data_IF_912237309787
#
_entry.id   IF_912237309787
#
_cell.length_a   1.000
_cell.length_b   1.000
_cell.length_c   1.000
_cell.angle_alpha   90.00
_cell.angle_beta   90.00
_cell.angle_gamma   90.00
#
_symmetry.space_group_name_H-M   'P 1'
#
loop_
_entity.id
_entity.type
_entity.pdbx_description
1 polymer ?
#
# COMPACT_ATOMS: atom_id res chain seq x y z
N UNK A 1 1.34 -13.67 17.84
CA UNK A 1 0.40 -12.52 17.58
C UNK A 1 0.01 -12.76 16.04
N UNK A 2 -1.10 -12.34 15.90
CA UNK A 2 -1.64 -13.60 14.71
C UNK A 2 -0.82 -12.45 13.48
N UNK A 3 -0.95 -12.76 12.23
CA UNK A 3 -0.07 -11.96 11.27
C UNK A 3 -1.63 -11.40 10.49
N UNK A 4 -1.36 -10.09 10.32
CA UNK A 4 -2.54 -9.25 9.77
C UNK A 4 -2.31 -9.88 8.45
N UNK A 5 -3.41 -9.43 7.67
CA UNK A 5 -3.87 -9.71 6.32
C UNK A 5 -3.43 -8.18 5.55
N UNK A 6 -2.81 -8.98 4.49
CA UNK A 6 -1.94 -7.99 3.55
C UNK A 6 -2.05 -7.94 2.55
N UNK A 7 -2.83 -7.41 1.74
CA UNK A 7 -2.54 -7.53 -0.01
C UNK A 7 -1.66 -6.55 -0.20
N UNK A 8 -1.02 -7.12 -1.62
CA UNK A 8 0.32 -6.51 -2.25
C UNK A 8 0.17 -6.88 -3.19
N UNK A 9 -0.01 -5.77 -4.81
CA UNK A 9 0.10 -6.12 -5.79
C UNK A 9 1.24 -6.90 -6.56
N UNK A 10 2.15 -6.72 -5.84
CA UNK A 10 3.56 -7.84 -6.58
C UNK A 10 3.42 -9.28 -5.89
N UNK A 11 2.99 -9.69 -5.38
CA UNK A 11 2.36 -11.14 -4.64
C UNK A 11 1.89 -11.89 -6.00
N UNK A 12 0.60 -11.32 -6.60
CA UNK A 12 0.05 -11.62 -7.96
C UNK A 12 1.41 -11.60 -8.93
N UNK A 13 2.41 -10.97 -8.80
CA UNK A 13 3.67 -10.97 -9.87
C UNK A 13 4.34 -12.14 -9.77
N UNK A 14 4.27 -12.69 -8.92
CA UNK A 14 5.68 -13.57 -8.45
C UNK A 14 5.13 -15.01 -9.55
N UNK A 15 6.67 -15.90 -9.54
CA UNK A 15 6.44 -16.75 -10.36
C UNK A 15 7.72 -17.71 -9.67
N UNK A 16 8.15 -19.09 -10.19
CA UNK A 16 9.10 -19.82 -9.46
C UNK A 16 10.19 -19.16 -9.53
N UNK A 17 10.73 -18.36 -10.87
CA UNK A 17 12.05 -17.59 -10.94
C UNK A 17 12.24 -16.47 -10.32
N UNK A 18 10.68 -15.68 -9.42
CA UNK A 18 10.95 -14.22 -9.16
C UNK A 18 9.46 -13.44 -9.02
N UNK A 19 10.05 -12.10 -8.85
CA UNK A 19 8.83 -11.19 -9.38
C UNK A 19 8.70 -11.05 -10.95
N UNK A 20 7.62 -11.22 -11.86
CA UNK A 20 8.09 -10.55 -13.39
C UNK A 20 6.94 -9.30 -13.63
N UNK A 21 6.98 -8.58 -13.71
CA UNK A 21 6.70 -7.29 -14.24
C UNK A 21 6.59 -7.01 -15.84
N UNK A 22 5.39 -7.23 -16.21
CA UNK A 22 5.00 -6.56 -17.66
C UNK A 22 3.50 -5.81 -17.38
N UNK A 23 3.19 -4.50 -18.27
CA UNK A 23 1.88 -4.29 -18.21
C UNK A 23 0.94 -4.81 -18.18
N UNK A 24 0.84 -5.97 -18.82
CA UNK A 24 -0.55 -6.85 -18.85
C UNK A 24 -0.51 -7.75 -17.31
N UNK A 25 0.70 -8.07 -17.13
CA UNK A 25 0.64 -8.86 -15.67
C UNK A 25 0.21 -8.18 -14.57
N UNK A 26 0.77 -6.84 -14.55
CA UNK A 26 0.17 -5.78 -13.77
C UNK A 26 -1.24 -5.50 -13.55
N UNK A 27 -1.80 -5.60 -15.46
CA UNK A 27 -3.27 -5.15 -14.71
C UNK A 27 -3.86 -6.27 -14.50
N UNK A 28 -3.21 -7.31 -15.17
CA UNK A 28 -4.14 -8.67 -14.30
C UNK A 28 -4.03 -9.07 -12.88
N UNK A 29 -2.92 -8.60 -12.35
CA UNK A 29 -2.64 -8.72 -10.71
C UNK A 29 -3.48 -7.76 -10.38
N UNK A 30 -3.79 -6.25 -10.80
CA UNK A 30 -4.93 -5.14 -9.92
C UNK A 30 -6.13 -5.73 -9.87
N UNK A 31 -6.44 -7.03 -11.37
CA UNK A 31 -8.04 -7.28 -11.44
C UNK A 31 -8.41 -8.13 -10.05
N UNK A 32 -7.23 -9.39 -9.94
CA UNK A 32 -7.32 -10.34 -9.20
C UNK A 32 -7.06 -9.53 -7.41
N UNK A 33 -6.30 -9.08 -7.52
CA UNK A 33 -6.26 -8.17 -5.98
C UNK A 33 -7.87 -7.71 -5.48
N UNK A 34 -8.09 -7.12 -6.84
CA UNK A 34 -9.53 -6.41 -6.36
C UNK A 34 -10.56 -7.34 -6.06
N UNK A 35 -10.75 -8.23 -7.00
CA UNK A 35 -11.39 -9.48 -6.81
C UNK A 35 -11.48 -9.82 -5.45
N UNK A 36 -9.87 -10.50 -4.62
CA UNK A 36 -9.59 -10.90 -3.49
C UNK A 36 -10.17 -9.94 -2.42
N UNK A 37 -9.88 -8.81 -2.17
CA UNK A 37 -10.28 -7.92 -1.65
C UNK A 37 -11.70 -7.77 -1.84
N UNK A 38 -12.00 -7.68 -2.32
CA UNK A 38 -13.86 -7.86 -2.53
C UNK A 38 -14.43 -8.71 -1.45
N UNK A 39 -14.32 -9.84 -1.99
CA UNK A 39 -14.26 -11.45 -1.59
C UNK A 39 -13.91 -11.16 -0.01
N UNK A 40 -12.49 -10.96 0.64
CA UNK A 40 -12.69 -10.25 1.81
C UNK A 40 -13.48 -9.61 2.32
N UNK A 41 -13.74 -8.09 2.19
CA UNK A 41 -14.47 -7.37 2.65
C UNK A 41 -16.46 -7.90 2.72
N UNK A 42 -16.67 -8.80 2.09
CA UNK A 42 -17.79 -9.42 1.94
C UNK A 42 -18.39 -10.29 2.92
N UNK A 43 -16.90 -10.74 3.71
CA UNK A 43 -17.09 -11.82 4.37
C UNK A 43 -16.32 -10.82 6.19
N UNK A 44 -16.02 -9.93 5.86
CA UNK A 44 -15.52 -9.13 7.37
C UNK A 44 -16.64 -8.59 7.59
N UNK A 45 -17.22 -7.71 6.42
CA UNK A 45 -18.23 -6.46 6.60
C UNK A 45 -17.65 -5.36 6.99
N UNK A 46 -18.81 -4.54 8.28
CA UNK A 46 -18.50 -3.25 8.32
C UNK A 46 -17.62 -2.71 10.36
N UNK A 47 -17.21 -4.60 10.24
CA UNK A 47 -16.18 -4.73 11.45
C UNK A 47 -15.06 -4.57 11.05
N UNK A 48 -14.56 -4.60 9.70
CA UNK A 48 -13.28 -4.68 9.42
C UNK A 48 -12.50 -2.93 9.41
N UNK A 49 -11.34 -2.91 9.33
CA UNK A 49 -10.71 -1.91 9.20
C UNK A 49 -9.67 -1.66 8.21
N UNK A 50 -9.83 -1.03 7.11
CA UNK A 50 -8.80 -1.08 5.92
C UNK A 50 -8.14 -0.25 6.11
N UNK A 51 -6.28 -0.24 6.09
CA UNK A 51 -5.23 0.31 5.79
C UNK A 51 -4.94 0.32 4.47
N UNK A 52 -5.05 1.68 3.88
CA UNK A 52 -3.74 2.03 2.43
C UNK A 52 -2.25 2.54 3.43
N UNK A 53 -1.91 1.82 3.21
CA UNK A 53 -0.29 2.15 3.08
C UNK A 53 0.28 2.35 1.83
N UNK A 54 0.48 3.77 1.47
CA UNK A 54 0.59 4.51 0.06
C UNK A 54 2.04 5.10 0.65
N UNK A 55 2.91 5.01 -0.81
CA UNK A 55 4.03 5.70 -0.79
C UNK A 55 4.67 5.66 -1.97
N UNK A 56 5.75 5.66 -2.35
CA UNK A 56 6.77 5.62 -3.49
C UNK A 56 7.59 4.43 -3.48
N UNK A 57 7.73 3.50 -4.20
CA UNK A 57 8.65 2.19 -4.34
C UNK A 57 9.90 2.87 -2.77
N UNK A 58 10.05 1.83 -2.53
CA UNK A 58 11.63 1.93 -1.65
C UNK A 58 10.84 2.80 -0.38
N UNK A 59 9.63 3.25 -0.07
CA UNK A 59 9.51 4.27 0.86
C UNK A 59 9.31 3.56 2.43
N UNK A 60 9.61 2.37 2.59
CA UNK A 60 9.24 2.54 3.80
C UNK A 60 8.06 1.17 4.05
N UNK A 61 7.01 1.18 3.04
CA UNK A 61 5.47 0.88 3.24
C UNK A 61 6.02 -0.49 3.87
N UNK A 62 6.26 -2.05 3.50
CA UNK A 62 6.60 -3.33 3.91
C UNK A 62 6.77 -2.90 5.05
N UNK A 63 8.05 -2.46 5.67
CA UNK A 63 8.81 -2.14 6.73
C UNK A 63 7.50 -1.80 7.77
N UNK A 64 6.75 -0.84 7.51
CA UNK A 64 5.46 -0.18 8.20
C UNK A 64 4.65 -1.23 8.81
N UNK A 65 4.13 -2.06 8.16
CA UNK A 65 3.51 -2.73 8.19
C UNK A 65 3.88 -3.88 9.16
N UNK A 66 4.64 -4.25 9.20
CA UNK A 66 5.99 -5.32 10.01
C UNK A 66 5.78 -4.98 11.19
N UNK A 67 6.31 -3.64 10.86
CA UNK A 67 6.77 -2.92 12.44
C UNK A 67 5.05 -2.87 13.83
N UNK A 68 3.89 -2.13 12.50
CA UNK A 68 2.73 -1.57 13.67
C UNK A 68 1.39 -2.65 12.93
N UNK A 69 1.69 -3.30 12.09
CA UNK A 69 0.32 -3.96 11.75
C UNK A 69 -0.18 -4.65 12.64
N UNK A 70 0.24 -5.27 13.23
CA UNK A 70 -0.03 -6.62 14.51
C UNK A 70 -0.50 -5.58 15.06
N UNK A 71 -0.41 -4.93 15.97
CA UNK A 71 -0.78 -3.83 16.77
C UNK A 71 -2.52 -3.29 16.83
N UNK A 72 -2.98 -3.11 15.29
CA UNK A 72 -4.36 -2.45 14.56
C UNK A 72 -5.01 -4.13 15.10
N UNK A 73 -4.88 -5.50 15.11
CA UNK A 73 -5.88 -5.85 15.66
C UNK A 73 -6.28 -6.98 14.33
N UNK A 74 -6.66 -8.23 14.43
CA UNK A 74 -7.46 -8.76 13.62
C UNK A 74 -8.31 -8.73 12.59
N UNK A 75 -9.28 -7.88 12.78
CA UNK A 75 -9.93 -6.70 12.26
C UNK A 75 -9.17 -6.16 11.02
N UNK A 76 -8.26 -5.71 11.41
CA UNK A 76 -7.25 -4.61 10.47
C UNK A 76 -6.91 -5.89 9.10
N UNK A 77 -7.15 -4.61 7.86
CA UNK A 77 -6.41 -5.79 6.34
C UNK A 77 -5.75 -4.49 6.23
N UNK A 78 -4.70 -4.50 5.33
CA UNK A 78 -3.56 -3.73 4.74
C UNK A 78 -3.75 -3.67 2.93
N UNK A 79 -3.41 -2.78 2.40
CA UNK A 79 -3.71 -2.87 1.32
C UNK A 79 -1.76 -2.20 1.07
N UNK A 80 -0.74 -2.76 0.63
CA UNK A 80 0.62 -2.24 0.44
C UNK A 80 0.64 -1.76 -0.97
N UNK A 81 0.53 -0.53 -1.33
CA UNK A 81 0.18 -0.57 -2.77
C UNK A 81 0.83 1.18 -2.83
N UNK A 82 1.68 1.86 -4.16
CA UNK A 82 1.91 2.83 -4.18
C UNK A 82 0.75 4.09 -4.48
N UNK A 83 -0.10 4.04 -5.08
CA UNK A 83 -1.53 4.43 -5.41
C UNK A 83 -1.69 5.98 -5.09
N UNK A 84 -0.51 6.39 -6.20
CA UNK A 84 0.46 8.10 -5.56
C UNK A 84 -0.67 9.15 -5.80
N UNK A 85 -1.42 9.21 -7.05
CA UNK A 85 -2.77 9.91 -7.02
C UNK A 85 -3.91 9.60 -6.46
N UNK A 86 -4.66 10.65 -6.48
CA UNK A 86 -5.95 10.72 -6.09
C UNK A 86 -7.00 9.46 -6.89
N UNK A 87 -6.50 9.88 -8.30
CA UNK A 87 -7.37 9.00 -9.43
C UNK A 87 -7.15 7.25 -9.19
N UNK A 88 -6.10 7.14 -8.92
CA UNK A 88 -5.47 5.88 -8.23
C UNK A 88 -6.57 5.12 -7.15
N UNK A 89 -6.74 5.87 -6.27
CA UNK A 89 -7.48 5.62 -5.38
C UNK A 89 -8.44 5.65 -5.47
N UNK A 90 -9.14 6.07 -5.92
CA UNK A 90 -11.08 6.09 -6.27
C UNK A 90 -11.51 4.76 -6.34
N UNK A 91 -10.66 3.41 -6.99
CA UNK A 91 -11.37 1.98 -7.31
C UNK A 91 -11.40 1.08 -5.92
N UNK A 92 -10.36 1.47 -4.78
CA UNK A 92 -10.37 0.79 -3.79
C UNK A 92 -11.26 1.48 -2.74
N UNK A 93 -11.34 2.90 -2.74
CA UNK A 93 -12.04 3.75 -1.55
C UNK A 93 -14.04 3.58 -2.41
N UNK A 94 -13.95 3.19 -3.81
CA UNK A 94 -15.26 3.06 -3.85
C UNK A 94 -15.95 1.52 -2.87
N UNK A 95 -14.75 0.65 -3.18
CA UNK A 95 -14.98 -0.64 -2.64
C UNK A 95 -15.13 -0.65 -1.13
N UNK A 96 -14.37 0.39 -0.65
CA UNK A 96 -14.43 -0.18 0.66
C UNK A 96 -15.45 0.76 1.17
N UNK A 97 -16.47 1.97 0.76
CA UNK A 97 -17.71 2.86 0.70
C UNK A 97 -18.89 1.87 0.65
N UNK A 98 -18.33 0.91 -0.61
CA UNK A 98 -19.80 0.05 -0.95
C UNK A 98 -19.83 -1.06 0.11
N UNK A 99 -18.86 -1.63 1.45
CA UNK A 99 -19.15 -2.35 2.72
C UNK A 99 -19.07 -1.69 3.51
N UNK A 100 -19.16 -0.55 3.67
CA UNK A 100 -19.28 0.37 5.13
C UNK A 100 -18.34 0.14 5.95
N UNK A 101 -16.76 0.01 5.17
CA UNK A 101 -15.92 -0.32 5.75
C UNK A 101 -14.94 0.88 6.29
N UNK A 102 -14.37 1.01 7.68
CA UNK A 102 -13.85 2.63 8.34
C UNK A 102 -12.23 2.14 7.53
N UNK A 103 -11.98 3.05 7.04
CA UNK A 103 -10.61 3.20 6.08
C UNK A 103 -9.38 4.67 6.90
N UNK A 104 -8.18 3.68 7.01
CA UNK A 104 -6.93 4.71 7.36
C UNK A 104 -6.24 5.29 6.06
N UNK A 105 -5.56 6.04 6.08
CA UNK A 105 -4.76 5.92 4.78
C UNK A 105 -3.21 6.61 5.64
N UNK A 106 -2.24 5.20 5.64
CA UNK A 106 -1.06 5.57 6.13
C UNK A 106 0.10 6.22 4.94
N UNK A 107 0.17 7.49 4.91
CA UNK A 107 1.11 7.86 3.82
C UNK A 107 2.80 7.65 4.33
N UNK A 108 3.60 6.57 3.49
CA UNK A 108 4.90 6.45 4.24
C UNK A 108 5.48 7.40 3.03
N UNK A 109 6.10 8.93 3.72
CA UNK A 109 6.46 10.15 2.89
C UNK A 109 8.02 10.24 3.12
N UNK A 110 9.06 9.80 2.55
CA UNK A 110 10.47 9.92 2.40
C UNK A 110 10.81 11.07 1.30
N UNK A 111 11.44 11.74 1.14
CA UNK A 111 12.29 12.19 -0.04
C UNK A 111 12.90 11.39 -1.10
N UNK A 112 12.71 11.16 -2.49
CA UNK A 112 13.53 10.93 -3.29
C UNK A 112 14.27 10.04 -3.05
N UNK A 113 15.57 10.76 -3.10
CA UNK A 113 16.79 10.55 -2.97
C UNK A 113 16.55 9.41 -1.66
N UNK A 114 16.01 9.19 -1.04
CA UNK A 114 16.00 8.30 0.37
C UNK A 114 15.21 6.72 -0.27
N UNK A 115 14.03 7.22 -1.38
CA UNK A 115 13.13 6.19 -1.62
C UNK A 115 13.92 5.48 -2.94
N UNK A 116 14.87 6.11 -3.77
CA UNK A 116 15.47 5.66 -4.56
C UNK A 116 16.54 4.55 -3.74
N UNK A 117 17.86 4.89 -2.78
CA UNK A 117 18.32 4.49 -2.05
C UNK A 117 17.86 2.73 -1.63
N UNK A 118 17.19 3.37 -1.16
CA UNK A 118 15.98 2.39 -0.15
C UNK A 118 15.98 1.36 -1.54
N UNK A 119 15.00 1.56 -2.62
CA UNK A 119 14.89 0.63 -3.58
C UNK A 119 16.18 -0.15 -4.36
N UNK A 120 17.17 0.36 -4.47
CA UNK A 120 18.60 -0.24 -4.83
C UNK A 120 19.19 -1.02 -3.58
N UNK A 121 18.85 -1.22 -2.60
CA UNK A 121 19.01 -2.10 -1.76
C UNK A 121 18.14 -3.68 -1.68
N UNK A 122 16.47 -3.50 -2.85
CA UNK A 122 15.52 -4.19 -2.61
C UNK A 122 16.76 -5.96 -2.91
N UNK A 123 15.91 -6.81 -3.28
CA UNK A 123 16.19 -8.00 -3.74
C UNK A 123 16.26 -7.45 -5.49
N UNK A 124 16.91 -8.43 -6.01
CA UNK A 124 17.17 -8.00 -7.71
C UNK A 124 15.76 -7.96 -8.27
N UNK A 125 14.75 -8.89 -8.08
CA UNK A 125 13.87 -9.07 -8.83
C UNK A 125 12.70 -8.26 -8.51
N UNK A 126 13.09 -7.20 -7.29
CA UNK A 126 11.99 -6.46 -6.74
C UNK A 126 12.29 -4.54 -7.11
N UNK A 127 13.52 -4.84 -7.25
CA UNK A 127 13.94 -3.19 -8.12
C UNK A 127 13.10 -2.62 -8.94
N UNK A 128 12.88 -1.74 -8.74
CA UNK A 128 12.16 -1.09 -10.14
C UNK A 128 12.71 -0.15 -10.60
N UNK A 129 13.24 0.36 -11.66
CA UNK A 129 13.82 1.36 -12.43
C UNK A 129 13.29 2.85 -11.85
N UNK A 130 14.34 3.37 -11.92
CA UNK A 130 14.36 5.03 -10.73
C UNK A 130 13.61 5.41 -11.94
N UNK A 131 13.18 5.81 -13.31
CA UNK A 131 12.37 6.64 -14.03
C UNK A 131 10.92 6.20 -13.15
N UNK A 132 10.89 5.03 -13.22
CA UNK A 132 9.84 4.77 -12.54
C UNK A 132 9.22 5.42 -11.20
N UNK A 133 10.34 5.22 -10.24
CA UNK A 133 10.16 5.32 -9.19
C UNK A 133 9.56 7.34 -9.10
N UNK A 134 10.85 7.93 -9.53
CA UNK A 134 10.74 9.34 -10.00
C UNK A 134 9.73 9.40 -10.91
N UNK A 135 8.61 8.74 -11.82
CA UNK A 135 7.12 9.05 -12.43
C UNK A 135 6.77 8.66 -11.03
N UNK A 136 6.08 8.04 -10.29
CA UNK A 136 5.77 7.62 -9.14
C UNK A 136 6.04 8.84 -8.09
N UNK A 137 6.74 9.89 -8.16
CA UNK A 137 6.81 10.47 -6.82
C UNK A 137 6.38 11.65 -7.61
N UNK A 138 6.24 12.12 -8.79
CA UNK A 138 6.05 12.91 -9.37
C UNK A 138 4.82 13.43 -9.21
N UNK A 139 4.04 12.25 -9.54
CA UNK A 139 2.08 12.36 -9.49
C UNK A 139 1.92 12.31 -8.36
N UNK A 140 3.00 11.91 -6.92
CA UNK A 140 2.11 11.22 -5.70
C UNK A 140 1.36 12.88 -4.81
N UNK A 141 -0.05 12.72 -4.73
CA UNK A 141 -0.96 13.54 -4.17
C UNK A 141 -0.61 12.76 -2.64
N UNK A 142 -0.68 13.89 -1.33
CA UNK A 142 -1.01 13.51 -0.22
C UNK A 142 -2.91 12.99 -0.06
N UNK A 143 -2.71 11.80 0.54
CA UNK A 143 -4.22 11.43 0.86
C UNK A 143 -4.88 12.31 1.54
N UNK A 144 -5.98 12.69 1.29
CA UNK A 144 -6.99 13.68 2.13
C UNK A 144 -8.52 12.75 2.77
N UNK A 145 -9.09 13.23 3.39
CA UNK A 145 -10.17 13.22 4.16
C UNK A 145 -11.46 12.84 3.22
N UNK A 146 -11.38 13.89 2.19
CA UNK A 146 -12.43 13.95 1.09
C UNK A 146 -12.94 12.75 0.40
N UNK A 147 -11.62 11.96 0.23
CA UNK A 147 -11.39 10.99 -0.78
C UNK A 147 -12.37 9.62 0.17
N UNK A 148 -12.94 10.24 0.95
CA UNK A 148 -13.24 9.23 2.14
C UNK A 148 -12.94 7.80 3.29
N UNK A 149 -11.91 8.57 3.15
CA UNK A 149 -10.64 8.08 4.41
C UNK A 149 -11.18 8.71 6.25
N UNK A 150 -11.25 8.35 6.67
CA UNK A 150 -11.48 8.76 8.20
C UNK A 150 -11.00 9.12 9.23
N UNK A 151 -9.31 8.52 9.05
CA UNK A 151 -8.14 9.23 9.54
C UNK A 151 -7.22 9.04 8.32
N UNK A 152 -6.33 10.26 7.92
CA UNK A 152 -4.75 10.47 7.56
C UNK A 152 -3.65 10.07 8.30
N UNK A 153 -2.90 9.04 8.53
CA UNK A 153 -1.94 8.91 9.17
C UNK A 153 -0.57 8.98 8.38
N UNK A 154 0.52 10.38 8.38
CA UNK A 154 1.74 10.90 8.03
C UNK A 154 2.94 10.02 8.39
N UNK A 155 3.71 9.02 8.07
CA UNK A 155 4.76 8.98 8.42
C UNK A 155 5.89 9.20 7.86
N UNK A 156 6.59 9.69 8.77
CA UNK A 156 8.33 10.55 7.97
C UNK A 156 9.37 9.71 8.38
N UNK A 157 10.73 9.92 7.59
CA UNK A 157 11.63 9.52 8.31
C UNK A 157 11.82 8.29 7.52
N UNK A 158 11.55 7.75 7.18
CA UNK A 158 11.37 6.32 6.05
C UNK A 158 11.44 5.44 7.62
N UNK A 159 11.28 3.86 6.87
CA UNK A 159 11.31 2.88 7.64
C UNK A 159 12.51 2.98 9.23
N UNK A 160 13.35 3.71 9.34
CA UNK A 160 14.12 4.15 10.33
C UNK A 160 13.29 5.34 11.10
N UNK A 161 12.40 6.01 10.84
CA UNK A 161 12.65 7.10 11.62
C UNK A 161 10.72 7.84 11.52
N UNK A 162 10.61 6.78 12.50
CA UNK A 162 8.98 6.84 12.83
C UNK A 162 9.38 7.73 13.71
N UNK A 163 7.83 8.79 13.65
CA UNK A 163 8.15 10.06 14.74
C UNK A 163 7.35 9.89 15.38
N UNK A 164 7.80 10.31 16.54
CA UNK A 164 6.57 10.46 18.11
C UNK A 164 5.47 10.54 17.65
N UNK A 165 4.44 10.29 18.38
CA UNK A 165 3.13 10.98 18.17
C UNK A 165 2.38 10.45 17.17
N UNK A 166 2.37 9.26 16.40
CA UNK A 166 1.82 8.93 15.05
C UNK A 166 0.81 7.47 15.91
#
# INVERSE_FOLDING_TARGET
>A
MPTPRVFNPDDYLRTPAGRIYTEERNATAWERLYADLERHFSVAGPGAHFFLVMGVQGAGKTTWIRHHGAERGLSAVFLDAALPARRHRVRVMTLVKRFGIRATAVWVSVPLDEALRQNAQRSPDEVVREAAVQGTFNVLEAPTLDEGFDDVIVVTGGAHGLAPGH
#
